data_IF_577499708319
#
_entry.id   IF_577499708319
#
_cell.length_a   1.000
_cell.length_b   1.000
_cell.length_c   1.000
_cell.angle_alpha   90.00
_cell.angle_beta   90.00
_cell.angle_gamma   90.00
#
_symmetry.space_group_name_H-M   'P 1'
#
loop_
_entity.id
_entity.type
_entity.pdbx_description
1 polymer ?
#
# COMPACT_ATOMS: atom_id res chain seq x y z
N UNK A 1 7.17 25.40 -8.84
CA UNK A 1 6.94 24.24 -8.18
C UNK A 1 6.03 24.10 -7.01
N UNK A 2 5.39 25.23 -7.10
CA UNK A 2 4.21 25.33 -5.94
C UNK A 2 2.83 24.49 -6.19
N UNK A 3 2.62 23.74 -7.05
CA UNK A 3 1.85 23.09 -7.68
C UNK A 3 0.93 21.50 -6.91
N UNK A 4 2.31 21.28 -6.20
CA UNK A 4 2.49 19.84 -6.08
C UNK A 4 1.72 19.44 -4.58
N UNK A 5 2.05 20.68 -3.92
CA UNK A 5 1.68 20.68 -2.31
C UNK A 5 -0.11 20.43 -2.46
N UNK A 6 -0.54 21.87 -2.84
CA UNK A 6 -2.11 21.88 -2.62
C UNK A 6 -2.77 20.86 -3.73
N UNK A 7 -2.68 20.05 -4.54
CA UNK A 7 -3.06 19.26 -5.38
C UNK A 7 -3.12 17.94 -3.90
N UNK A 8 -1.59 17.54 -3.37
CA UNK A 8 -1.65 16.13 -2.88
C UNK A 8 -2.63 16.50 -1.83
N UNK A 9 -2.65 17.91 -0.95
CA UNK A 9 -3.32 18.19 0.01
C UNK A 9 -5.37 17.84 -0.36
N UNK A 10 -5.10 18.21 -1.58
CA UNK A 10 -6.71 18.05 -2.23
C UNK A 10 -6.97 16.62 -2.05
N UNK A 11 -5.69 15.73 -2.80
CA UNK A 11 -6.03 14.64 -2.60
C UNK A 11 -6.44 13.73 -1.60
N UNK A 12 -5.81 14.18 -0.53
CA UNK A 12 -5.96 13.47 0.91
C UNK A 12 -6.95 13.29 1.56
N UNK A 13 -8.49 14.64 0.75
CA UNK A 13 -9.66 14.47 1.21
C UNK A 13 -10.48 13.31 0.81
N UNK A 14 -10.23 12.85 -0.42
CA UNK A 14 -10.92 12.01 -1.69
C UNK A 14 -11.52 10.61 -0.72
N UNK A 15 -12.77 10.16 -0.79
CA UNK A 15 -13.02 9.13 -0.54
C UNK A 15 -11.86 8.03 -0.76
N UNK A 16 -11.26 8.12 -1.90
CA UNK A 16 -10.23 6.71 -2.06
C UNK A 16 -8.88 6.69 -0.86
N UNK A 17 -8.36 8.25 -0.72
CA UNK A 17 -7.83 8.37 0.68
C UNK A 17 -8.44 7.73 1.83
N UNK A 18 -9.46 8.16 2.15
CA UNK A 18 -10.08 7.82 3.46
C UNK A 18 -10.53 5.93 3.09
N UNK A 19 -10.75 5.55 1.63
CA UNK A 19 -10.84 4.05 1.86
C UNK A 19 -9.59 3.19 2.70
N UNK A 20 -8.18 3.79 1.77
CA UNK A 20 -7.24 3.30 1.78
C UNK A 20 -6.93 3.11 3.24
N UNK A 21 -6.73 4.45 3.89
CA UNK A 21 -6.37 4.39 5.72
C UNK A 21 -7.24 3.58 6.20
N UNK A 22 -8.51 3.60 5.78
CA UNK A 22 -9.36 2.52 6.97
C UNK A 22 -9.36 0.90 6.72
N UNK A 23 -8.97 0.51 5.51
CA UNK A 23 -8.73 -0.79 4.97
C UNK A 23 -7.48 -0.92 6.09
N UNK A 24 -6.31 -0.05 5.77
CA UNK A 24 -4.90 -0.53 6.59
C UNK A 24 -5.02 -0.72 7.80
N UNK A 25 -5.93 -0.22 8.46
CA UNK A 25 -6.47 0.30 10.23
C UNK A 25 -7.09 -1.48 10.15
N UNK A 26 -8.16 -2.26 9.62
CA UNK A 26 -8.40 -3.01 9.49
C UNK A 26 -7.80 -4.07 9.56
N UNK A 27 -6.98 -4.21 8.11
CA UNK A 27 -6.17 -4.96 8.10
C UNK A 27 -4.97 -5.41 9.22
N UNK A 28 -4.49 -4.17 9.64
CA UNK A 28 -3.20 -3.52 10.56
C UNK A 28 -3.74 -4.98 11.52
N UNK A 29 -4.93 -4.86 11.99
CA UNK A 29 -5.39 -5.57 13.48
C UNK A 29 -5.28 -7.50 13.01
N UNK A 30 -5.39 -7.73 11.65
CA UNK A 30 -5.50 -9.21 11.63
C UNK A 30 -4.52 -9.35 10.25
N UNK A 31 -3.25 -9.20 10.55
CA UNK A 31 -2.43 -8.63 8.96
C UNK A 31 -2.28 -9.87 8.20
N UNK A 32 -1.60 -11.27 9.03
CA UNK A 32 -1.38 -12.53 8.48
C UNK A 32 -3.07 -13.18 8.08
N UNK A 33 -4.56 -12.91 8.33
CA UNK A 33 -5.46 -13.45 7.52
C UNK A 33 -5.17 -13.09 5.97
N UNK A 34 -4.20 -11.87 5.44
CA UNK A 34 -3.77 -11.65 4.02
C UNK A 34 -3.26 -12.81 3.74
N UNK A 35 -2.25 -14.16 4.74
CA UNK A 35 -1.84 -15.14 4.10
C UNK A 35 -2.41 -16.59 3.77
N UNK A 36 -4.02 -16.48 4.26
CA UNK A 36 -5.49 -17.47 3.91
C UNK A 36 -5.24 -17.65 2.64
N UNK A 37 -5.17 -16.30 1.78
CA UNK A 37 -5.33 -16.43 0.46
C UNK A 37 -4.14 -17.06 -0.52
N UNK A 38 -2.93 -17.21 0.28
CA UNK A 38 -1.59 -17.98 -0.01
C UNK A 38 -1.86 -19.36 0.24
N UNK A 39 -2.45 -19.88 1.09
CA UNK A 39 -2.74 -21.60 1.55
C UNK A 39 -3.71 -22.11 1.12
N UNK A 40 -4.90 -20.90 1.31
CA UNK A 40 -6.58 -21.31 0.55
C UNK A 40 -6.63 -22.43 -0.69
N UNK A 41 -6.88 -23.70 -0.92
CA UNK A 41 -7.48 -24.13 -2.10
C UNK A 41 -8.55 -24.04 -2.29
N UNK A 42 -8.75 -22.60 -3.32
CA UNK A 42 -9.97 -21.95 -3.69
C UNK A 42 -11.02 -23.16 -4.60
N UNK A 43 -11.98 -23.72 -3.70
CA UNK A 43 -12.98 -25.16 -4.40
C UNK A 43 -14.38 -23.48 -4.99
N UNK A 44 -14.93 -24.33 -6.21
CA UNK A 44 -16.13 -23.23 -6.08
C UNK A 44 -17.12 -23.37 -5.26
N UNK A 45 -17.23 -23.78 -3.79
CA UNK A 45 -17.99 -24.21 -3.15
C UNK A 45 -18.19 -23.43 -1.68
N UNK A 46 -16.77 -22.87 -1.73
CA UNK A 46 -16.36 -22.13 -0.47
C UNK A 46 -15.92 -21.17 -0.48
N UNK A 47 -16.71 -20.22 -1.00
CA UNK A 47 -16.42 -18.33 -1.22
C UNK A 47 -17.77 -17.81 -0.52
N UNK A 48 -17.68 -17.80 0.18
CA UNK A 48 -18.44 -16.94 1.59
C UNK A 48 -19.16 -15.65 1.03
N UNK A 49 -21.11 -15.45 0.94
CA UNK A 49 -21.23 -14.58 0.30
C UNK A 49 -20.82 -13.08 0.85
N UNK A 50 -20.11 -13.04 1.10
CA UNK A 50 -19.71 -11.43 1.87
C UNK A 50 -18.40 -11.51 1.05
N UNK A 51 -17.73 -12.37 0.65
CA UNK A 51 -16.85 -11.83 -0.19
C UNK A 51 -17.77 -11.08 -1.66
N UNK A 52 -18.34 -12.24 -2.09
CA UNK A 52 -19.44 -11.69 -3.20
C UNK A 52 -19.50 -9.97 -3.42
N UNK A 53 -20.46 -10.00 -2.12
CA UNK A 53 -21.06 -8.90 -2.53
C UNK A 53 -20.43 -7.18 -2.01
N UNK A 54 -19.40 -7.76 -1.04
CA UNK A 54 -18.11 -6.88 -1.02
C UNK A 54 -17.45 -6.45 -2.14
N UNK A 55 -16.86 -7.52 -3.04
CA UNK A 55 -16.54 -7.18 -4.33
C UNK A 55 -17.62 -6.71 -5.28
N UNK A 56 -18.62 -7.08 -5.58
CA UNK A 56 -19.73 -5.91 -6.01
C UNK A 56 -20.12 -4.57 -5.78
N UNK A 57 -20.15 -4.20 -4.78
CA UNK A 57 -19.75 -3.13 -3.70
C UNK A 57 -19.06 -2.05 -3.92
N UNK A 58 -17.64 -2.84 -4.03
CA UNK A 58 -16.46 -1.95 -4.60
C UNK A 58 -16.08 -1.74 -6.24
N UNK A 59 -17.03 -2.70 -6.79
CA UNK A 59 -17.04 -2.33 -8.29
C UNK A 59 -17.90 -1.31 -8.75
N UNK A 60 -19.47 -1.27 -8.14
CA UNK A 60 -20.45 -0.19 -8.37
C UNK A 60 -19.92 0.78 -7.70
N UNK A 61 -19.52 1.08 -6.66
CA UNK A 61 -18.64 2.24 -6.41
C UNK A 61 -17.64 2.95 -7.36
N UNK A 62 -16.49 1.88 -7.76
CA UNK A 62 -15.56 2.34 -8.76
C UNK A 62 -16.22 3.08 -10.49
N UNK A 63 -17.46 2.21 -10.67
CA UNK A 63 -17.78 2.96 -12.09
C UNK A 63 -19.10 3.92 -11.46
N UNK A 64 -19.50 4.04 -10.00
CA UNK A 64 -20.38 5.34 -10.14
C UNK A 64 -19.15 6.50 -10.16
N UNK A 65 -17.88 6.94 -9.98
CA UNK A 65 -17.05 7.90 -10.05
C UNK A 65 -16.26 7.95 -11.58
N UNK A 66 -16.61 7.03 -12.60
CA UNK A 66 -16.41 6.95 -13.86
C UNK A 66 -15.53 6.33 -14.53
N UNK A 67 -15.24 5.04 -13.68
CA UNK A 67 -14.53 4.16 -14.13
C UNK A 67 -14.96 3.31 -15.42
N UNK A 68 -14.60 2.36 -16.56
CA UNK A 68 -14.91 1.60 -17.28
C UNK A 68 -14.83 0.19 -15.71
N UNK A 69 -15.52 -1.18 -16.42
CA UNK A 69 -15.85 -2.22 -15.15
C UNK A 69 -14.00 -2.78 -15.55
N UNK A 70 -13.51 -2.56 -16.62
CA UNK A 70 -12.36 -3.12 -16.82
C UNK A 70 -11.23 -2.45 -15.72
N UNK A 71 -11.00 -0.98 -15.87
CA UNK A 71 -10.12 0.07 -14.79
C UNK A 71 -10.87 -0.09 -13.81
N UNK A 72 -11.67 -0.68 -13.09
CA UNK A 72 -12.37 -0.77 -11.59
C UNK A 72 -12.07 -2.16 -11.63
N UNK A 73 -12.06 -3.23 -12.32
CA UNK A 73 -11.28 -4.40 -11.93
C UNK A 73 -9.50 -4.07 -11.22
N UNK A 74 -9.31 -3.51 -12.03
CA UNK A 74 -7.73 -3.34 -11.90
C UNK A 74 -7.32 -2.40 -10.81
N UNK A 75 -8.29 -1.35 -10.84
CA UNK A 75 -7.87 -0.45 -9.11
C UNK A 75 -8.40 -1.34 -8.27
N UNK A 76 -9.45 -2.22 -7.97
CA UNK A 76 -9.82 -3.15 -7.17
C UNK A 76 -8.58 -3.71 -7.13
N UNK A 77 -8.19 -4.51 -7.67
CA UNK A 77 -7.10 -5.40 -7.52
C UNK A 77 -5.24 -5.07 -6.71
N UNK A 78 -5.62 -3.74 -7.15
CA UNK A 78 -4.30 -2.48 -6.81
C UNK A 78 -4.66 -2.20 -5.15
N UNK A 79 -5.53 -1.94 -5.47
CA UNK A 79 -6.15 -1.23 -3.96
C UNK A 79 -5.81 -2.40 -2.63
N UNK A 80 -6.08 -3.62 -2.86
CA UNK A 80 -5.83 -4.87 -2.12
C UNK A 80 -4.59 -5.32 -2.16
N UNK A 81 -3.81 -5.25 -3.26
CA UNK A 81 -2.31 -5.55 -3.46
C UNK A 81 -1.59 -4.83 -2.41
N UNK A 82 -1.81 -2.97 -2.88
CA UNK A 82 -1.31 -2.52 -1.82
C UNK A 82 -1.66 -2.46 -0.13
N UNK A 83 -2.93 -2.62 0.19
CA UNK A 83 -2.83 -2.80 1.70
C UNK A 83 -2.36 -3.88 2.00
N UNK A 84 -2.70 -4.84 1.64
CA UNK A 84 -2.23 -6.82 1.67
C UNK A 84 -0.75 -6.20 2.04
N UNK A 85 0.03 -5.85 0.74
CA UNK A 85 1.46 -5.52 0.98
C UNK A 85 2.19 -4.88 1.85
N UNK A 86 1.22 -3.50 2.45
CA UNK A 86 1.65 -2.63 3.42
C UNK A 86 1.59 -3.57 4.84
N UNK A 87 0.12 -3.89 4.99
CA UNK A 87 0.47 -4.36 5.91
C UNK A 87 0.61 -5.08 6.50
N UNK A 88 0.95 -6.62 6.04
CA UNK A 88 1.75 -7.77 5.90
C UNK A 88 3.16 -7.42 6.05
N UNK A 89 3.67 -6.32 5.54
CA UNK A 89 5.60 -6.87 4.92
C UNK A 89 5.83 -5.56 5.75
N UNK A 90 5.02 -4.64 6.25
CA UNK A 90 5.85 -3.28 6.56
C UNK A 90 5.14 -3.36 8.11
N UNK A 91 3.90 -2.23 8.09
CA UNK A 91 3.17 -2.84 9.45
C UNK A 91 3.22 -3.90 10.54
N UNK A 92 2.90 -5.14 9.95
CA UNK A 92 3.24 -5.88 10.70
C UNK A 92 4.80 -6.33 11.45
N UNK A 93 5.72 -6.47 10.59
CA UNK A 93 7.24 -6.12 10.92
C UNK A 93 7.46 -5.54 12.24
N UNK A 94 6.93 -4.37 11.35
CA UNK A 94 7.19 -3.35 12.46
C UNK A 94 6.92 -3.21 13.74
N UNK A 95 5.76 -3.82 14.01
CA UNK A 95 4.79 -3.86 15.33
C UNK A 95 5.77 -4.56 15.95
N UNK A 96 6.17 -5.76 15.81
CA UNK A 96 7.09 -6.68 16.16
C UNK A 96 8.15 -6.92 16.74
N UNK A 97 8.76 -5.56 16.30
CA UNK A 97 10.35 -5.28 16.31
C UNK A 97 10.53 -4.55 17.18
N UNK A 98 11.73 -4.89 18.03
CA UNK A 98 12.40 -3.72 19.07
C UNK A 98 12.75 -2.13 18.30
N UNK A 99 12.79 -1.01 18.96
CA UNK A 99 13.44 0.31 18.47
C UNK A 99 14.29 -0.06 17.69
N UNK A 100 15.05 -0.40 17.86
CA UNK A 100 16.89 -0.56 17.11
C UNK A 100 16.43 -1.29 15.61
N UNK A 101 15.84 -2.29 15.96
CA UNK A 101 15.34 -2.68 14.41
C UNK A 101 14.65 -2.04 14.00
N UNK A 102 13.24 -1.25 14.35
CA UNK A 102 12.27 -0.37 13.35
C UNK A 102 12.98 0.41 12.76
N UNK A 103 14.10 1.38 13.41
CA UNK A 103 14.61 2.39 13.18
C UNK A 103 15.50 1.73 11.71
N UNK A 104 16.20 0.96 11.77
CA UNK A 104 16.56 -0.05 10.45
C UNK A 104 15.49 -0.54 9.11
N UNK A 105 14.59 -1.10 9.89
CA UNK A 105 13.49 -1.65 8.87
C UNK A 105 12.88 0.17 8.01
N UNK A 106 12.71 1.04 8.45
CA UNK A 106 12.67 2.11 7.92
C UNK A 106 13.51 2.71 6.54
N UNK A 107 14.88 2.37 7.10
CA UNK A 107 15.84 2.41 5.71
C UNK A 107 15.55 1.39 4.36
N UNK A 108 15.99 2.31 3.66
CA UNK A 108 15.98 1.24 2.21
C UNK A 108 17.27 0.09 2.27
N UNK A 109 18.02 0.55 2.67
CA UNK A 109 19.09 -0.33 2.71
C UNK A 109 19.55 -0.61 4.43
N UNK A 110 19.57 -0.88 5.30
CA UNK A 110 20.45 -0.41 6.75
C UNK A 110 21.58 -0.15 6.94
N UNK A 111 21.75 1.03 7.47
CA UNK A 111 23.13 1.89 7.45
C UNK A 111 24.50 0.90 7.95
N UNK A 112 24.16 -0.03 9.09
CA UNK A 112 25.11 -1.35 9.53
C UNK A 112 25.41 -2.31 8.78
N UNK A 113 24.11 -2.52 7.54
CA UNK A 113 24.71 -3.53 7.05
C UNK A 113 26.05 -2.87 5.67
N UNK A 114 25.24 -1.70 5.12
CA UNK A 114 26.38 -0.99 3.79
C UNK A 114 27.83 -0.91 4.70
N UNK A 115 28.20 -0.22 6.13
CA UNK A 115 29.15 -0.44 6.66
C UNK A 115 29.94 -1.35 6.45
N UNK A 116 29.02 -2.98 7.50
CA UNK A 116 30.07 -3.97 7.15
C UNK A 116 30.60 -4.27 5.83
N UNK A 117 29.92 -3.82 4.21
CA UNK A 117 30.23 -4.42 3.59
C UNK A 117 30.81 -3.33 2.10
N UNK A 118 31.74 -2.94 2.67
CA UNK A 118 32.64 -1.79 2.16
C UNK A 118 32.81 -1.93 0.20
N UNK A 119 33.32 -3.32 0.02
CA UNK A 119 33.52 -3.81 -1.28
C UNK A 119 32.06 -3.84 -2.20
N UNK A 120 31.23 -4.16 -1.72
CA UNK A 120 30.21 -3.57 -2.76
C UNK A 120 29.79 -2.50 -3.52
N UNK A 121 30.12 -2.54 -4.79
CA UNK A 121 29.62 -1.62 -5.86
C UNK A 121 28.42 -1.45 -5.71
N UNK A 122 27.44 -1.16 -4.73
CA UNK A 122 26.39 -0.34 -4.39
C UNK A 122 25.92 1.13 -4.65
N UNK A 123 26.56 1.77 -5.34
CA UNK A 123 26.17 3.47 -5.63
C UNK A 123 24.62 3.82 -5.15
N UNK A 124 23.70 3.01 -5.73
CA UNK A 124 21.99 3.48 -5.81
C UNK A 124 22.02 3.42 -3.86
N UNK A 125 22.34 2.11 -3.26
CA UNK A 125 21.99 1.85 -2.32
C UNK A 125 22.18 2.74 -0.57
N UNK A 126 23.80 2.77 -1.17
CA UNK A 126 24.65 3.81 -0.39
C UNK A 126 24.03 5.58 -0.53
N UNK A 127 23.60 6.26 -1.56
CA UNK A 127 22.94 7.17 -1.76
C UNK A 127 21.47 7.31 -1.47
N UNK A 128 20.48 5.86 -1.29
CA UNK A 128 19.33 6.20 -0.80
C UNK A 128 19.48 5.98 0.99
N UNK A 129 20.30 5.07 1.64
CA UNK A 129 21.09 5.56 2.82
C UNK A 129 20.93 6.80 3.06
N UNK A 130 21.38 7.78 2.45
CA UNK A 130 21.40 9.24 2.76
C UNK A 130 20.05 9.71 2.70
N UNK A 131 19.22 9.78 2.39
CA UNK A 131 18.03 10.19 2.03
C UNK A 131 17.05 9.88 3.37
N UNK A 132 16.69 11.30 3.74
CA UNK A 132 15.40 10.92 5.01
C UNK A 132 14.37 10.13 4.96
N UNK A 133 14.44 9.09 6.12
CA UNK A 133 13.71 7.93 6.87
C UNK A 133 12.35 8.59 6.60
N UNK A 134 11.88 7.56 5.64
CA UNK A 134 10.23 7.68 5.60
C UNK A 134 9.65 6.78 7.25
N UNK A 135 8.65 7.36 8.04
CA UNK A 135 7.64 6.63 8.63
C UNK A 135 7.03 5.70 7.85
N UNK A 136 6.33 4.35 8.75
CA UNK A 136 5.35 3.65 7.40
C UNK A 136 3.99 4.29 7.21
N UNK A 137 3.58 5.47 8.23
CA UNK A 137 2.95 6.35 7.63
C UNK A 137 2.96 7.18 6.72
N UNK A 138 4.18 8.42 6.76
CA UNK A 138 4.41 8.74 5.67
C UNK A 138 4.89 7.97 4.17
N UNK A 139 4.87 7.08 4.24
CA UNK A 139 5.33 5.97 2.90
C UNK A 139 3.80 5.50 2.66
N UNK A 140 3.20 5.10 3.34
CA UNK A 140 1.88 4.90 2.96
C UNK A 140 0.51 6.15 2.74
N UNK A 141 0.91 6.85 3.23
CA UNK A 141 0.45 8.19 2.34
C UNK A 141 1.02 8.57 0.81
N UNK A 142 2.08 8.38 0.18
CA UNK A 142 2.81 8.06 -1.02
C UNK A 142 1.83 6.81 -1.84
N UNK A 143 1.66 5.99 -1.62
CA UNK A 143 0.94 4.42 -1.69
C UNK A 143 -0.01 4.83 -1.95
N UNK A 144 -1.01 5.74 -1.06
CA UNK A 144 -2.69 6.19 -1.52
C UNK A 144 -2.26 7.08 -2.77
N UNK A 145 -1.30 8.42 -2.47
CA UNK A 145 -1.56 9.46 -3.53
C UNK A 145 -1.18 8.79 -5.37
N UNK A 146 -0.40 7.97 -5.00
CA UNK A 146 0.23 7.10 -6.41
C UNK A 146 -1.00 6.31 -6.76
N UNK A 147 -1.83 6.03 -6.26
CA UNK A 147 -3.48 5.33 -6.43
C UNK A 147 -4.30 5.99 -6.92
N UNK A 148 -4.37 7.49 -6.09
CA UNK A 148 -5.32 8.46 -6.80
C UNK A 148 -5.23 8.75 -7.99
N UNK A 149 -3.57 9.14 -8.09
CA UNK A 149 -3.22 9.69 -9.77
C UNK A 149 -3.22 8.57 -10.58
N UNK A 150 -3.01 7.34 -10.19
CA UNK A 150 -3.45 6.35 -11.11
C UNK A 150 -5.21 6.41 -11.22
N UNK A 151 -5.77 6.41 -10.35
CA UNK A 151 -7.08 6.48 -10.77
C UNK A 151 -7.53 7.97 -11.59
N UNK A 152 -7.27 8.91 -11.18
CA UNK A 152 -7.32 10.21 -12.19
C UNK A 152 -7.07 10.00 -13.08
N UNK A 153 -6.27 9.48 -13.51
CA UNK A 153 -5.61 9.13 -14.96
C UNK A 153 -6.85 8.11 -15.76
N UNK A 154 -7.18 7.23 -15.35
CA UNK A 154 -8.20 6.58 -15.84
C UNK A 154 -9.31 6.90 -16.07
N UNK A 155 -9.84 7.37 -15.54
CA UNK A 155 -11.56 8.22 -15.22
C UNK A 155 -11.18 9.64 -16.50
N UNK A 156 -10.20 9.84 -16.84
CA UNK A 156 -10.22 10.89 -18.34
C UNK A 156 -9.59 10.11 -19.57
N UNK A 157 -9.76 9.06 -19.44
CA UNK A 157 -9.05 8.23 -20.57
C UNK A 157 -10.85 7.95 -21.19
#
# INVERSE_FOLDING_TARGET
>A
MVSGTAAAAARSGTPWARAYRAAREQYRAVPRATLISLDERVTPAEIHPARLLHTEEMLAFLCAIGLGLEDAVHVRRRFLQDVFAFTLLIDHRYDRSDESVRAMMQQPVPAPWLAAHPDLDVPYARAAAELPTLTGDAYFERVVDDAIVLIEHRIRR
#
